data_IF_393424830385
#
_entry.id   IF_393424830385
#
_cell.length_a   1.000
_cell.length_b   1.000
_cell.length_c   1.000
_cell.angle_alpha   90.00
_cell.angle_beta   90.00
_cell.angle_gamma   90.00
#
_symmetry.space_group_name_H-M   'P 1'
#
loop_
_entity.id
_entity.type
_entity.pdbx_description
1 polymer ?
#
# COMPACT_ATOMS: atom_id res chain seq x y z
N UNK A 1 -0.05 -55.04 29.54
CA UNK A 1 -0.96 -56.30 29.24
C UNK A 1 -2.23 -56.11 28.30
N UNK A 2 -2.35 -56.45 26.94
CA UNK A 2 -3.13 -57.22 26.20
C UNK A 2 -4.76 -56.76 26.83
N UNK A 3 -5.31 -56.63 25.49
CA UNK A 3 -5.80 -56.91 23.67
C UNK A 3 -7.05 -56.52 23.59
N UNK A 4 -7.12 -56.49 22.19
CA UNK A 4 -8.69 -55.70 21.60
C UNK A 4 -9.50 -56.75 21.54
N UNK A 5 -10.52 -56.80 21.54
CA UNK A 5 -11.50 -57.05 20.26
C UNK A 5 -13.13 -57.28 20.08
N UNK A 6 -13.40 -56.42 19.08
CA UNK A 6 -14.68 -56.52 18.28
C UNK A 6 -16.20 -56.92 18.64
N UNK A 7 -17.42 -55.95 18.42
CA UNK A 7 -18.29 -55.53 17.29
C UNK A 7 -19.75 -55.25 17.50
N UNK A 8 -20.06 -53.95 16.66
CA UNK A 8 -21.25 -53.90 15.76
C UNK A 8 -22.59 -53.17 17.03
N UNK A 9 -23.47 -52.47 16.50
CA UNK A 9 -23.64 -52.41 15.16
C UNK A 9 -24.07 -50.96 14.76
N UNK A 10 -24.05 -50.61 13.23
CA UNK A 10 -23.81 -49.63 12.27
C UNK A 10 -25.57 -49.26 12.26
N UNK A 11 -25.67 -47.86 12.21
CA UNK A 11 -26.66 -46.77 10.58
C UNK A 11 -25.65 -45.80 10.52
N UNK A 12 -25.11 -45.73 9.24
CA UNK A 12 -25.64 -45.57 8.05
C UNK A 12 -26.17 -43.98 7.17
N UNK A 13 -25.23 -43.27 7.02
CA UNK A 13 -26.04 -42.84 5.21
C UNK A 13 -24.43 -42.33 4.61
N UNK A 14 -24.60 -42.73 3.26
CA UNK A 14 -24.05 -42.42 2.31
C UNK A 14 -24.41 -40.83 1.23
N UNK A 15 -23.51 -40.34 0.50
CA UNK A 15 -23.33 -41.02 -0.80
C UNK A 15 -21.60 -40.78 -0.92
N UNK A 16 -20.59 -41.57 -1.22
CA UNK A 16 -19.65 -41.27 -2.05
C UNK A 16 -19.73 -40.70 -3.64
N UNK A 17 -18.90 -39.52 -3.72
CA UNK A 17 -18.78 -39.27 -5.37
C UNK A 17 -17.69 -39.81 -5.24
N UNK A 18 -17.01 -40.50 -6.13
CA UNK A 18 -15.42 -41.03 -6.39
C UNK A 18 -14.71 -40.26 -7.14
N UNK A 19 -13.81 -40.08 -7.17
CA UNK A 19 -12.83 -39.92 -8.62
C UNK A 19 -11.41 -40.60 -7.97
N UNK A 20 -11.39 -41.41 -9.43
CA UNK A 20 -10.08 -42.08 -9.28
C UNK A 20 -8.75 -41.80 -9.04
N UNK A 21 -7.93 -42.72 -8.88
CA UNK A 21 -6.62 -42.80 -8.94
C UNK A 21 -6.07 -42.68 -10.09
N UNK A 22 -4.49 -41.85 -10.65
CA UNK A 22 -4.16 -41.39 -11.56
C UNK A 22 -4.20 -42.36 -12.68
N UNK A 23 -4.05 -42.37 -13.65
CA UNK A 23 -3.87 -43.20 -14.70
C UNK A 23 -2.82 -43.74 -15.01
N UNK A 24 -2.19 -44.65 -15.22
CA UNK A 24 -0.46 -44.85 -15.59
C UNK A 24 -1.15 -44.81 -16.87
N UNK A 25 0.19 -43.64 -17.74
CA UNK A 25 0.23 -43.71 -18.82
C UNK A 25 0.06 -42.35 -19.42
N UNK A 26 -0.20 -41.11 -18.87
CA UNK A 26 0.52 -40.25 -19.93
C UNK A 26 1.44 -39.21 -19.57
N UNK A 27 2.08 -38.97 -21.21
CA UNK A 27 3.42 -38.48 -20.83
C UNK A 27 3.63 -36.73 -20.33
N UNK A 28 4.55 -36.58 -19.13
CA UNK A 28 4.95 -35.30 -18.78
C UNK A 28 4.66 -34.76 -19.01
N UNK A 29 4.56 -34.10 -20.60
CA UNK A 29 4.49 -33.36 -21.45
C UNK A 29 3.24 -32.57 -21.66
N UNK A 30 2.55 -33.69 -21.73
CA UNK A 30 1.08 -32.89 -22.02
C UNK A 30 0.34 -32.29 -20.70
N UNK A 31 0.58 -33.16 -19.79
CA UNK A 31 0.77 -32.29 -18.14
C UNK A 31 1.16 -30.74 -17.85
N UNK A 32 2.04 -30.28 -18.74
CA UNK A 32 2.93 -29.17 -18.89
C UNK A 32 2.19 -28.25 -19.56
N UNK A 33 1.85 -28.41 -20.89
CA UNK A 33 0.82 -27.89 -21.79
C UNK A 33 -0.46 -27.03 -20.90
N UNK A 34 -1.14 -27.88 -20.46
CA UNK A 34 -2.43 -27.61 -19.73
C UNK A 34 -2.07 -26.47 -18.37
N UNK A 35 -0.97 -26.86 -17.75
CA UNK A 35 -0.34 -25.77 -16.61
C UNK A 35 0.29 -24.32 -17.07
N UNK A 36 0.70 -24.22 -18.57
CA UNK A 36 0.99 -23.12 -19.57
C UNK A 36 -0.22 -22.51 -19.63
N UNK A 37 -0.78 -22.64 -19.89
CA UNK A 37 -2.38 -22.10 -19.96
C UNK A 37 -3.02 -21.15 -18.60
N UNK A 38 -2.88 -21.67 -18.05
CA UNK A 38 -3.37 -20.75 -16.77
C UNK A 38 -2.64 -19.91 -15.77
N UNK A 39 -1.32 -19.75 -16.12
CA UNK A 39 -0.65 -19.28 -15.23
C UNK A 39 -0.26 -17.46 -15.53
N UNK A 40 -1.04 -17.12 -16.82
CA UNK A 40 -0.67 -15.93 -17.22
C UNK A 40 -1.36 -14.75 -16.57
N UNK A 41 -2.17 -15.48 -15.37
CA UNK A 41 -3.33 -14.68 -14.86
C UNK A 41 -2.98 -14.23 -13.07
N UNK A 42 -1.98 -15.10 -12.53
CA UNK A 42 -1.48 -15.07 -11.59
C UNK A 42 -0.15 -14.83 -10.88
N UNK A 43 0.70 -14.21 -12.05
CA UNK A 43 1.93 -13.86 -11.54
C UNK A 43 2.41 -11.90 -11.63
N UNK A 44 0.85 -11.72 -11.54
CA UNK A 44 0.87 -10.04 -11.62
C UNK A 44 0.16 -10.08 -9.45
N UNK A 45 0.41 -10.99 -8.35
CA UNK A 45 -0.03 -11.01 -7.44
C UNK A 45 1.28 -11.29 -6.66
N UNK A 46 3.03 -11.47 -6.94
CA UNK A 46 4.17 -11.08 -6.02
C UNK A 46 4.13 -9.98 -6.25
N UNK A 47 4.00 -9.26 -5.66
CA UNK A 47 4.95 -7.55 -4.97
C UNK A 47 5.46 -7.14 -6.03
N UNK A 48 4.82 -6.34 -6.75
CA UNK A 48 5.61 -5.14 -6.98
C UNK A 48 5.18 -4.15 -5.58
N UNK A 49 6.34 -4.34 -5.06
CA UNK A 49 6.85 -3.58 -4.05
C UNK A 49 6.51 -2.29 -3.69
N UNK A 50 5.31 -2.23 -3.15
CA UNK A 50 4.46 -0.82 -2.96
C UNK A 50 5.38 -0.52 -1.95
N UNK A 51 5.98 0.99 -2.62
CA UNK A 51 6.60 1.89 -1.37
C UNK A 51 5.77 2.62 -1.15
N UNK A 52 5.98 3.06 0.29
CA UNK A 52 4.74 4.08 1.43
C UNK A 52 4.26 5.20 -0.05
N UNK A 53 5.48 5.87 -0.91
CA UNK A 53 5.17 7.06 -1.71
C UNK A 53 4.11 6.86 -2.96
N UNK A 54 4.38 5.42 -3.08
CA UNK A 54 3.64 5.06 -4.44
C UNK A 54 2.15 5.18 -3.65
N UNK A 55 1.64 4.79 -2.45
CA UNK A 55 0.45 4.92 -2.04
C UNK A 55 0.04 6.19 -1.75
N UNK A 56 0.99 7.17 -1.68
CA UNK A 56 0.58 8.64 -1.50
C UNK A 56 0.29 9.12 -2.91
N UNK A 57 1.03 8.88 -3.75
CA UNK A 57 0.58 9.27 -5.27
C UNK A 57 -0.64 8.66 -5.37
N UNK A 58 -0.87 7.54 -5.21
CA UNK A 58 -2.33 7.03 -5.28
C UNK A 58 -3.66 7.61 -4.67
N UNK A 59 -3.27 7.85 -3.24
CA UNK A 59 -3.73 8.63 -2.67
C UNK A 59 -4.23 10.62 -3.27
N UNK A 60 -3.26 10.80 -3.62
CA UNK A 60 -3.45 12.22 -4.38
C UNK A 60 -4.23 11.83 -6.06
N UNK A 61 -3.79 11.26 -6.38
CA UNK A 61 -4.54 11.10 -7.89
C UNK A 61 -6.22 10.73 -7.27
N UNK A 62 -6.60 9.98 -6.37
CA UNK A 62 -8.04 9.35 -5.68
C UNK A 62 -8.33 10.61 -5.63
N UNK A 63 -7.82 11.80 -4.64
CA UNK A 63 -8.09 13.01 -4.15
C UNK A 63 -8.97 14.10 -5.59
N UNK A 64 -7.66 14.51 -6.32
CA UNK A 64 -7.56 15.33 -6.87
C UNK A 64 -8.85 14.90 -7.99
N UNK A 65 -8.30 13.78 -8.60
CA UNK A 65 -9.36 13.22 -10.08
C UNK A 65 -8.63 14.18 -11.28
N UNK A 66 -7.51 14.17 -11.32
CA UNK A 66 -6.98 14.78 -12.68
C UNK A 66 -5.75 14.09 -13.20
N UNK A 67 -5.23 14.09 -13.93
CA UNK A 67 -4.22 13.61 -14.73
C UNK A 67 -2.84 13.85 -14.39
N UNK A 68 -3.33 15.29 -14.34
CA UNK A 68 -1.88 16.19 -14.05
C UNK A 68 -1.24 15.80 -12.52
N UNK A 69 -2.16 15.17 -11.63
CA UNK A 69 -1.56 15.48 -10.38
C UNK A 69 -0.14 15.03 -10.21
N UNK A 70 0.34 14.54 -11.18
CA UNK A 70 1.85 14.19 -10.97
C UNK A 70 2.79 15.08 -11.10
N UNK A 71 2.46 16.39 -11.34
CA UNK A 71 3.14 17.45 -11.45
C UNK A 71 3.65 18.19 -9.98
N UNK A 72 2.59 17.62 -8.86
CA UNK A 72 2.66 17.79 -7.55
C UNK A 72 4.23 17.44 -7.05
N UNK A 73 4.48 16.11 -7.34
CA UNK A 73 6.11 16.21 -7.75
C UNK A 73 7.26 17.28 -7.92
N UNK A 74 7.67 17.91 -7.33
CA UNK A 74 8.69 18.75 -8.08
C UNK A 74 8.22 20.09 -8.05
N UNK A 75 6.78 20.26 -7.24
CA UNK A 75 6.03 21.75 -7.31
C UNK A 75 6.63 22.43 -6.45
N UNK A 76 6.72 23.82 -6.56
CA UNK A 76 7.26 25.01 -5.65
C UNK A 76 8.79 24.91 -4.88
N UNK A 77 8.46 25.13 -3.70
CA UNK A 77 10.11 25.40 -2.99
C UNK A 77 9.88 23.79 -2.12
N UNK A 78 8.79 23.01 -1.67
CA UNK A 78 8.58 22.19 -0.77
C UNK A 78 8.25 20.51 -1.72
N UNK A 79 7.06 20.26 -2.53
CA UNK A 79 6.87 19.46 -3.21
C UNK A 79 7.83 19.08 -3.52
N UNK A 80 8.38 17.58 -2.88
CA UNK A 80 9.51 16.59 -3.16
C UNK A 80 10.33 16.47 -2.28
N UNK A 81 12.13 16.13 -2.94
CA UNK A 81 12.74 15.88 -1.90
C UNK A 81 13.39 17.25 -1.36
N UNK A 82 13.33 17.22 -0.05
CA UNK A 82 13.78 19.06 0.80
C UNK A 82 12.87 19.79 0.77
N UNK A 83 13.02 20.93 1.45
CA UNK A 83 12.46 22.14 0.89
C UNK A 83 13.24 23.33 2.22
N UNK A 84 12.91 24.51 1.60
CA UNK A 84 13.68 25.55 2.72
C UNK A 84 12.70 26.75 2.15
N UNK A 85 13.03 27.71 2.86
CA UNK A 85 12.22 29.15 2.91
C UNK A 85 10.99 29.23 2.76
N UNK A 86 10.04 30.05 2.01
CA UNK A 86 8.91 30.19 2.06
C UNK A 86 7.91 29.87 1.24
N UNK A 87 6.76 28.76 1.54
CA UNK A 87 5.58 28.71 0.64
C UNK A 87 5.06 29.57 -0.69
N UNK A 88 5.26 29.44 -1.87
CA UNK A 88 5.21 30.34 -3.07
C UNK A 88 3.37 30.77 -3.04
N UNK A 89 2.62 29.31 -2.85
CA UNK A 89 1.25 29.62 -2.85
C UNK A 89 0.51 28.31 -1.95
N UNK A 90 -0.82 28.19 -1.81
CA UNK A 90 -1.41 27.27 -1.48
C UNK A 90 -1.09 25.62 -1.67
N UNK A 91 -0.33 25.01 -2.42
CA UNK A 91 -0.24 23.94 -2.99
C UNK A 91 0.84 23.35 -2.45
N UNK A 92 2.21 24.51 -2.57
CA UNK A 92 3.16 24.52 -2.18
C UNK A 92 3.45 24.29 -0.37
N UNK A 93 2.01 25.54 -0.03
CA UNK A 93 2.48 25.25 1.71
C UNK A 93 1.24 23.32 1.89
N UNK A 94 0.66 23.18 1.01
CA UNK A 94 0.09 21.27 1.51
C UNK A 94 1.45 20.51 1.42
N UNK A 95 3.09 20.63 0.88
CA UNK A 95 3.82 20.57 1.21
C UNK A 95 4.26 20.34 2.01
N UNK A 96 4.71 22.12 1.98
CA UNK A 96 5.01 22.31 3.97
C UNK A 96 4.56 21.55 5.00
N UNK A 97 3.42 21.91 4.96
CA UNK A 97 2.44 20.90 6.38
C UNK A 97 2.85 19.63 6.43
N UNK A 98 2.83 18.84 5.32
CA UNK A 98 3.15 17.73 4.82
C UNK A 98 4.68 17.12 5.35
N UNK A 99 5.42 17.83 4.93
CA UNK A 99 7.17 17.56 5.54
C UNK A 99 7.31 18.36 6.84
N UNK A 100 6.78 18.93 7.68
CA UNK A 100 6.35 19.12 8.93
C UNK A 100 5.89 17.85 9.84
N UNK A 101 4.50 17.10 9.01
CA UNK A 101 4.43 16.06 10.00
C UNK A 101 5.50 14.85 9.71
N UNK A 102 6.14 14.46 8.52
CA UNK A 102 7.07 13.36 8.32
C UNK A 102 7.90 13.90 9.26
N UNK A 103 8.68 14.93 9.52
CA UNK A 103 9.86 15.50 10.36
C UNK A 103 8.54 15.06 11.77
N UNK A 104 8.03 14.98 12.82
CA UNK A 104 7.47 14.83 13.55
C UNK A 104 7.31 13.33 13.98
N UNK A 105 6.89 12.80 13.00
CA UNK A 105 7.10 10.73 12.69
C UNK A 105 8.27 10.95 12.99
N UNK A 106 9.48 11.34 12.25
CA UNK A 106 11.16 10.82 12.38
C UNK A 106 11.34 11.51 13.97
N UNK A 107 11.06 12.75 13.64
CA UNK A 107 11.66 13.05 15.73
C UNK A 107 10.63 12.08 16.75
N UNK A 108 9.70 11.63 16.78
CA UNK A 108 9.57 11.19 17.74
C UNK A 108 9.64 9.42 18.05
N UNK A 109 10.78 8.64 16.45
CA UNK A 109 10.89 7.95 16.40
C UNK A 109 9.64 6.81 16.18
N UNK A 110 8.12 7.26 16.17
CA UNK A 110 7.48 6.23 16.55
C UNK A 110 7.37 5.00 15.01
N UNK A 111 7.76 5.51 13.89
CA UNK A 111 8.24 4.44 13.10
C UNK A 111 9.41 3.67 13.35
N UNK A 112 10.05 3.34 14.54
CA UNK A 112 11.28 3.45 14.57
C UNK A 112 12.33 3.93 14.61
N UNK A 113 13.85 3.75 15.03
CA UNK A 113 15.03 4.41 14.78
C UNK A 113 15.64 4.78 13.28
N UNK A 114 15.01 4.40 12.48
CA UNK A 114 15.46 4.87 10.68
C UNK A 114 14.45 5.81 10.30
N UNK A 115 15.13 6.76 10.11
CA UNK A 115 14.53 8.36 9.84
C UNK A 115 13.71 8.12 8.40
N UNK A 116 13.91 6.71 7.37
CA UNK A 116 13.33 6.50 5.89
C UNK A 116 12.03 6.05 6.23
N UNK A 117 11.76 5.51 7.24
CA UNK A 117 10.76 4.92 7.73
C UNK A 117 9.32 5.66 6.89
N UNK A 118 9.40 6.61 6.76
CA UNK A 118 8.68 7.53 6.05
C UNK A 118 8.28 7.40 4.92
N UNK A 119 8.87 6.60 4.00
CA UNK A 119 9.05 6.60 2.67
C UNK A 119 8.81 5.39 1.95
N UNK A 120 9.31 3.93 2.99
CA UNK A 120 8.89 3.20 3.05
C UNK A 120 7.52 1.86 3.67
N UNK A 121 7.50 2.69 4.97
CA UNK A 121 6.44 1.48 5.36
C UNK A 121 5.14 1.82 5.18
N UNK A 122 4.17 1.24 4.61
CA UNK A 122 3.09 1.36 4.25
C UNK A 122 1.98 1.06 5.12
N UNK A 123 0.88 1.74 5.18
CA UNK A 123 -0.08 1.90 5.84
C UNK A 123 -1.76 1.21 5.05
N UNK A 124 -2.52 1.36 5.40
CA UNK A 124 -3.92 0.64 4.79
C UNK A 124 -4.57 1.75 4.80
N UNK A 125 -5.52 1.98 3.35
CA UNK A 125 -6.28 3.20 3.31
C UNK A 125 -7.82 2.85 3.50
N UNK A 126 -8.49 4.23 4.15
CA UNK A 126 -10.46 3.58 3.75
C UNK A 126 -10.54 4.61 2.36
N UNK A 127 -11.87 4.43 1.15
CA UNK A 127 -11.70 5.78 0.33
C UNK A 127 -10.08 6.04 -0.44
N UNK A 128 -10.16 7.06 -0.95
CA UNK A 128 -9.39 7.86 -1.15
C UNK A 128 -8.13 8.37 -0.08
N UNK A 129 -8.53 8.80 0.82
CA UNK A 129 -7.34 9.92 1.88
C UNK A 129 -7.98 9.46 3.28
N UNK A 130 -8.78 7.98 3.61
CA UNK A 130 -9.55 7.68 4.93
C UNK A 130 -8.09 6.67 5.30
N UNK A 131 -7.79 6.67 6.62
CA UNK A 131 -6.73 5.87 7.45
C UNK A 131 -8.06 4.63 7.85
N UNK A 132 -7.57 3.42 7.59
CA UNK A 132 -8.11 2.02 7.77
C UNK A 132 -7.06 2.19 9.34
N UNK A 133 -8.15 1.68 10.18
CA UNK A 133 -7.62 1.16 11.72
C UNK A 133 -6.60 -0.17 12.06
N UNK A 134 -5.70 -0.06 12.80
CA UNK A 134 -5.11 -1.28 13.25
C UNK A 134 -5.60 -2.37 12.89
N UNK A 135 -4.03 -3.50 12.07
CA UNK A 135 -4.16 -4.79 11.67
C UNK A 135 -4.10 -5.57 13.58
N UNK A 136 -5.42 -5.97 13.52
CA UNK A 136 -5.36 -7.33 14.84
C UNK A 136 -4.73 -7.79 15.05
N UNK A 137 -3.88 -8.37 14.53
CA UNK A 137 -2.62 -9.11 14.49
C UNK A 137 -1.19 -8.59 14.89
N UNK A 138 -1.11 -7.07 15.09
CA UNK A 138 -0.06 -6.27 15.26
C UNK A 138 0.40 -6.46 16.79
N UNK A 139 0.40 -7.17 17.44
CA UNK A 139 1.12 -7.88 18.67
C UNK A 139 1.93 -9.40 17.99
N UNK A 140 1.49 -9.65 16.96
CA UNK A 140 2.33 -10.46 16.30
C UNK A 140 3.52 -9.76 15.13
N UNK A 141 3.78 -9.04 15.16
CA UNK A 141 5.05 -8.04 14.43
C UNK A 141 4.09 -7.62 13.14
N UNK A 142 3.00 -7.66 12.76
CA UNK A 142 2.52 -7.46 11.61
C UNK A 142 2.33 -6.04 11.56
N UNK A 143 3.00 -4.83 11.09
CA UNK A 143 3.33 -3.50 11.02
C UNK A 143 3.43 -2.53 12.32
N UNK A 144 3.40 -1.48 12.61
CA UNK A 144 3.37 -0.52 13.63
C UNK A 144 2.33 0.59 13.89
N UNK A 145 1.39 -0.08 14.06
CA UNK A 145 0.26 0.45 14.42
C UNK A 145 -0.30 2.35 14.27
N UNK A 146 0.58 2.48 15.15
CA UNK A 146 0.59 4.16 15.37
C UNK A 146 1.10 4.64 14.40
N UNK A 147 3.16 3.96 13.93
CA UNK A 147 3.41 4.92 12.79
C UNK A 147 2.51 4.87 11.26
N UNK A 148 1.74 3.87 11.11
CA UNK A 148 1.43 3.54 9.92
C UNK A 148 0.01 4.14 9.67
N UNK A 149 -0.41 4.68 11.18
CA UNK A 149 -1.64 5.05 10.90
C UNK A 149 -1.22 7.05 11.17
N UNK A 150 -0.33 7.22 11.60
CA UNK A 150 0.33 8.55 11.45
C UNK A 150 0.37 9.07 10.25
N UNK A 151 1.10 8.18 9.70
CA UNK A 151 2.23 7.95 8.22
C UNK A 151 0.60 8.15 7.26
N UNK A 152 -0.25 7.65 7.16
CA UNK A 152 -1.66 7.54 6.36
C UNK A 152 -2.33 8.57 6.21
N UNK A 153 -2.58 9.17 8.23
CA UNK A 153 -3.38 10.34 8.50
C UNK A 153 -2.11 11.91 8.04
N UNK A 154 -0.71 11.79 7.63
CA UNK A 154 -0.22 12.64 7.32
C UNK A 154 -0.53 12.97 5.81
N UNK A 155 -0.38 12.26 5.06
CA UNK A 155 -0.68 11.73 3.22
C UNK A 155 -2.41 12.42 3.60
N UNK A 156 -3.24 11.73 4.16
CA UNK A 156 -4.73 11.96 3.78
C UNK A 156 -5.02 13.74 3.48
N UNK A 157 -3.94 14.19 4.82
CA UNK A 157 -4.25 15.47 5.12
C UNK A 157 -3.94 16.43 3.40
N UNK A 158 -2.81 16.04 3.22
CA UNK A 158 -2.24 16.54 2.48
C UNK A 158 -2.82 16.07 0.86
N UNK A 159 -3.06 15.17 0.50
CA UNK A 159 -4.10 14.87 -0.65
C UNK A 159 -5.76 15.64 -0.74
N UNK A 160 -6.16 15.67 0.32
CA UNK A 160 -7.33 16.28 0.74
C UNK A 160 -7.19 18.19 0.36
N UNK A 161 -5.64 18.65 0.86
CA UNK A 161 -5.53 19.61 0.47
C UNK A 161 -4.75 19.55 -0.61
N UNK A 162 -4.34 19.36 -1.33
CA UNK A 162 -4.13 19.32 -3.06
C UNK A 162 -5.07 19.34 -3.83
N UNK A 163 -6.53 18.75 -3.30
CA UNK A 163 -7.66 18.29 -3.79
C UNK A 163 -8.59 20.11 -3.94
N UNK A 164 -8.40 20.86 -2.53
CA UNK A 164 -8.97 21.98 -2.53
C UNK A 164 -7.95 23.27 -3.42
N UNK A 165 -6.91 22.95 -3.79
CA UNK A 165 -6.08 23.87 -4.22
C UNK A 165 -5.24 23.68 -5.21
N UNK A 166 -6.11 22.50 -5.88
CA UNK A 166 -5.61 21.67 -7.40
C UNK A 166 -6.13 23.05 -8.75
N UNK A 167 -7.21 23.62 -8.59
CA UNK A 167 -7.70 25.02 -9.58
C UNK A 167 -7.19 25.21 -9.73
N UNK A 168 -5.95 25.91 -8.63
CA UNK A 168 -5.44 27.11 -8.60
C UNK A 168 -3.64 26.92 -9.42
N UNK A 169 -3.52 25.53 -9.32
CA UNK A 169 -1.83 25.05 -9.78
C UNK A 169 -1.45 26.00 -10.64
N UNK A 170 -0.41 26.28 -10.24
CA UNK A 170 0.21 27.62 -11.18
C UNK A 170 1.26 26.91 -12.09
N UNK A 171 1.78 26.75 -13.71
CA UNK A 171 2.44 26.26 -14.28
C UNK A 171 3.87 26.82 -14.38
N UNK A 172 4.36 27.80 -13.68
CA UNK A 172 5.25 28.86 -13.38
C UNK A 172 6.32 27.84 -12.21
N UNK A 173 5.09 27.22 -11.26
CA UNK A 173 5.91 26.81 -10.26
C UNK A 173 5.86 24.98 -10.40
N UNK A 174 6.17 24.34 -11.71
CA UNK A 174 6.13 22.62 -11.96
C UNK A 174 8.10 22.77 -12.17
N UNK A 175 8.28 21.65 -11.41
CA UNK A 175 9.44 21.85 -11.93
C UNK A 175 10.51 22.87 -11.53
N UNK A 176 10.26 23.90 -10.06
CA UNK A 176 10.67 24.94 -10.16
C UNK A 176 12.42 24.73 -9.18
N UNK A 177 12.92 25.42 -9.73
CA UNK A 177 14.25 25.86 -8.92
C UNK A 177 14.23 26.55 -7.81
N UNK A 178 14.73 25.12 -6.79
CA UNK A 178 14.68 25.23 -5.40
C UNK A 178 15.96 26.31 -4.92
N UNK A 179 16.73 26.49 -5.86
CA UNK A 179 17.45 27.48 -5.49
C UNK A 179 17.17 28.63 -5.12
N UNK A 180 15.94 29.09 -5.88
CA UNK A 180 15.30 30.21 -5.73
C UNK A 180 14.25 30.21 -4.39
N UNK A 181 14.70 29.82 -3.71
CA UNK A 181 14.07 29.08 -2.58
C UNK A 181 15.52 29.54 -0.92
#
# INVERSE_FOLDING_TARGET
MKMCVWLLIALAITPKGGESSPPMGKKLHNYIEEKDSTRDEQDNLVTRKERNVGQFGAMIACEVKDLRSSVLNGYGCFCGLGGKGKPLDDIDLCCYVHDNCYGDIQRTKICGPDPNAVYYVTYRTQGCSGCRGYHFLWFLGYGNSKCQKKLCECDGVAARCFKSHFSKLQDRYINYDKSKC
#
